data_IF_064462560210
#
_entry.id   IF_064462560210
#
_cell.length_a   1.000
_cell.length_b   1.000
_cell.length_c   1.000
_cell.angle_alpha   90.00
_cell.angle_beta   90.00
_cell.angle_gamma   90.00
#
_symmetry.space_group_name_H-M   'P 1'
#
loop_
_entity.id
_entity.type
_entity.pdbx_description
1 polymer ?
#
# COMPACT_ATOMS: atom_id res chain seq x y z
N UNK A 1 27.64 69.96 6.20
CA UNK A 1 29.01 68.26 6.09
C UNK A 1 27.89 67.80 7.43
N UNK A 2 27.86 68.48 8.51
CA UNK A 2 27.35 67.56 10.05
C UNK A 2 25.98 66.83 9.69
N UNK A 3 25.11 67.96 9.18
CA UNK A 3 23.64 67.22 9.23
C UNK A 3 23.51 65.91 7.89
N UNK A 4 24.34 66.71 6.54
CA UNK A 4 24.69 64.99 5.73
C UNK A 4 25.33 63.55 6.76
N UNK A 5 26.20 63.69 7.82
CA UNK A 5 26.72 62.48 8.37
C UNK A 5 25.55 61.73 8.98
N UNK A 6 24.93 63.07 10.07
CA UNK A 6 24.06 62.26 10.88
C UNK A 6 22.81 62.02 10.08
N UNK A 7 22.25 62.37 9.02
CA UNK A 7 21.15 61.28 8.23
C UNK A 7 21.66 60.50 7.55
N UNK A 8 22.55 60.17 6.98
CA UNK A 8 23.53 58.79 6.72
C UNK A 8 23.63 57.71 8.01
N UNK A 9 24.02 58.46 8.72
CA UNK A 9 24.14 57.48 10.01
C UNK A 9 22.90 57.31 10.53
N UNK A 10 21.85 58.09 10.83
CA UNK A 10 20.41 57.80 10.75
C UNK A 10 19.85 56.50 9.59
N UNK A 11 20.26 56.71 9.01
CA UNK A 11 19.55 55.83 7.66
C UNK A 11 20.22 54.34 7.31
N UNK A 12 21.51 54.44 7.81
CA UNK A 12 22.31 53.10 8.22
C UNK A 12 21.67 52.36 9.38
N UNK A 13 21.70 52.68 10.54
CA UNK A 13 21.37 52.44 11.64
C UNK A 13 19.84 51.98 11.49
N UNK A 14 18.70 52.56 10.61
CA UNK A 14 17.59 52.23 10.85
C UNK A 14 17.47 50.78 9.36
N UNK A 15 18.56 50.92 8.82
CA UNK A 15 18.45 49.81 7.58
C UNK A 15 18.92 48.47 8.66
N UNK A 16 19.93 48.62 9.37
CA UNK A 16 20.31 47.47 10.30
C UNK A 16 19.69 47.06 11.25
N UNK A 17 18.29 47.78 11.73
CA UNK A 17 17.29 47.02 12.41
C UNK A 17 16.31 46.43 11.36
N UNK A 18 15.64 46.98 10.47
CA UNK A 18 15.11 45.94 9.26
C UNK A 18 15.48 45.18 9.34
N UNK A 19 16.77 45.06 8.75
CA UNK A 19 17.79 43.69 8.72
C UNK A 19 17.22 43.01 9.71
N UNK A 20 17.62 42.92 10.96
CA UNK A 20 17.43 42.23 12.38
C UNK A 20 16.12 41.92 12.49
N UNK A 21 15.31 42.82 11.89
CA UNK A 21 13.41 42.16 12.52
C UNK A 21 13.31 41.36 11.72
N UNK A 22 13.80 41.07 10.02
CA UNK A 22 13.43 40.57 9.34
C UNK A 22 14.23 39.31 9.46
N UNK A 23 15.54 39.10 10.24
CA UNK A 23 15.83 37.73 10.51
C UNK A 23 15.34 37.11 11.73
N UNK A 24 14.59 37.56 12.57
CA UNK A 24 13.97 36.95 13.80
C UNK A 24 12.54 36.88 13.49
N UNK A 25 12.46 36.98 12.17
CA UNK A 25 10.73 36.85 11.52
C UNK A 25 10.79 35.43 10.85
N UNK A 26 12.50 35.80 10.31
CA UNK A 26 12.48 34.37 9.21
C UNK A 26 12.65 33.27 10.39
N UNK A 27 13.64 33.34 11.22
CA UNK A 27 13.64 32.26 12.19
C UNK A 27 12.46 32.15 13.09
N UNK A 28 11.82 33.24 13.88
CA UNK A 28 10.65 32.30 14.11
C UNK A 28 9.57 31.81 13.38
N UNK A 29 9.49 31.88 11.85
CA UNK A 29 8.59 31.48 10.92
C UNK A 29 9.32 29.86 10.59
N UNK A 30 10.46 29.60 10.56
CA UNK A 30 11.39 28.47 10.55
C UNK A 30 11.04 27.35 11.77
N UNK A 31 11.48 28.11 12.94
CA UNK A 31 10.65 27.27 14.32
C UNK A 31 9.14 26.69 14.14
N UNK A 32 8.55 27.71 14.09
CA UNK A 32 7.27 27.06 13.85
C UNK A 32 6.67 26.22 13.29
N UNK A 33 7.63 26.03 12.19
CA UNK A 33 7.29 25.15 10.91
C UNK A 33 8.15 24.42 11.21
N UNK A 34 8.89 23.90 11.68
CA UNK A 34 9.61 22.91 12.52
C UNK A 34 8.75 22.48 13.45
N UNK A 35 8.35 23.17 14.50
CA UNK A 35 7.73 22.75 15.29
C UNK A 35 6.13 22.18 14.80
N UNK A 36 5.19 22.69 13.71
CA UNK A 36 4.14 22.20 13.11
C UNK A 36 4.09 21.01 12.53
N UNK A 37 5.41 20.58 11.59
CA UNK A 37 5.62 19.37 10.87
C UNK A 37 5.73 18.46 12.71
N UNK A 38 6.74 18.58 13.27
CA UNK A 38 6.90 17.57 14.61
C UNK A 38 5.36 17.16 15.05
N UNK A 39 4.76 18.26 15.40
CA UNK A 39 3.48 17.87 16.07
C UNK A 39 2.39 17.42 15.40
N UNK A 40 2.79 17.51 13.82
CA UNK A 40 1.39 17.05 12.75
C UNK A 40 2.54 15.53 13.04
N UNK A 41 3.78 15.24 12.91
CA UNK A 41 4.60 13.54 12.73
C UNK A 41 3.85 12.59 13.81
N UNK A 42 3.72 13.84 15.25
CA UNK A 42 3.77 12.84 16.81
C UNK A 42 2.15 12.63 16.53
N UNK A 43 1.44 13.99 15.99
CA UNK A 43 -0.28 12.97 16.11
C UNK A 43 -0.62 11.98 14.84
N UNK A 44 0.27 12.20 13.76
CA UNK A 44 0.16 10.87 12.97
C UNK A 44 0.79 9.44 13.41
N UNK A 45 2.00 9.62 14.22
CA UNK A 45 2.11 8.39 15.00
C UNK A 45 1.07 7.66 15.65
N UNK A 46 0.79 8.48 16.87
CA UNK A 46 -0.21 8.40 17.53
C UNK A 46 -1.16 7.86 17.50
N UNK A 47 -1.68 8.12 16.15
CA UNK A 47 -3.32 7.60 15.47
C UNK A 47 -3.21 6.65 14.46
N UNK A 48 -1.81 6.49 14.42
CA UNK A 48 -1.48 5.18 13.53
C UNK A 48 -1.44 3.94 14.35
N UNK A 49 -0.57 4.36 15.41
CA UNK A 49 -0.45 3.44 16.45
C UNK A 49 -1.96 2.78 16.65
N UNK A 50 -2.73 3.57 17.33
CA UNK A 50 -4.13 3.24 17.57
C UNK A 50 -4.92 2.33 16.71
N UNK A 51 -4.44 2.42 15.35
CA UNK A 51 -5.44 1.51 14.17
C UNK A 51 -4.52 0.16 14.56
N UNK A 52 -2.82 0.33 14.53
CA UNK A 52 -2.32 -0.66 14.59
C UNK A 52 -2.53 -1.74 15.80
N UNK A 53 -2.67 -1.35 16.47
CA UNK A 53 -3.29 -2.21 17.55
C UNK A 53 -5.06 -2.87 17.62
N UNK A 54 -6.17 -1.63 16.98
CA UNK A 54 -6.98 -2.23 16.14
C UNK A 54 -7.50 -3.03 15.78
N UNK A 55 -6.62 -3.18 14.63
CA UNK A 55 -6.50 -3.98 13.86
C UNK A 55 -5.81 -5.40 14.43
N UNK A 56 -4.26 -5.20 15.20
CA UNK A 56 -4.01 -6.39 15.78
C UNK A 56 -5.24 -7.10 16.26
N UNK A 57 -6.06 -6.23 17.11
CA UNK A 57 -7.61 -7.06 17.68
C UNK A 57 -8.25 -7.58 16.91
N UNK A 58 -8.69 -7.25 15.86
CA UNK A 58 -9.23 -7.21 14.83
C UNK A 58 -9.17 -8.70 13.91
N UNK A 59 -7.85 -9.08 13.80
CA UNK A 59 -7.28 -9.72 13.27
C UNK A 59 -7.31 -11.26 14.32
N UNK A 60 -6.90 -10.48 15.80
CA UNK A 60 -7.06 -12.14 16.76
C UNK A 60 -9.09 -12.32 16.82
N UNK A 61 -9.66 -10.94 16.38
CA UNK A 61 -11.02 -11.32 16.61
C UNK A 61 -11.47 -12.12 15.78
N UNK A 62 -10.70 -12.19 14.72
CA UNK A 62 -11.25 -12.53 13.09
C UNK A 62 -10.85 -14.22 13.47
N UNK A 63 -9.44 -14.36 14.31
CA UNK A 63 -9.19 -15.98 15.14
C UNK A 63 -9.97 -16.51 15.39
N UNK A 64 -10.47 -15.61 16.26
CA UNK A 64 -12.23 -16.08 16.91
C UNK A 64 -13.28 -15.97 16.47
N UNK A 65 -12.93 -16.11 15.12
CA UNK A 65 -14.58 -16.35 14.38
C UNK A 65 -15.43 -14.84 14.58
N UNK A 66 -15.22 -13.76 14.79
CA UNK A 66 -15.69 -12.81 15.69
C UNK A 66 -14.99 -11.25 14.63
N UNK A 67 -15.76 -12.10 12.99
CA UNK A 67 -15.39 -10.45 11.73
C UNK A 67 -16.25 -9.67 11.78
N UNK A 68 -17.29 -9.83 12.24
CA UNK A 68 -18.31 -8.53 12.79
C UNK A 68 -17.80 -7.39 13.53
N UNK A 69 -17.33 -7.69 15.09
CA UNK A 69 -16.71 -7.18 15.80
C UNK A 69 -15.39 -6.92 15.26
N UNK A 70 -14.64 -7.19 14.59
CA UNK A 70 -13.41 -6.63 13.58
C UNK A 70 -13.58 -5.34 12.70
N UNK A 71 -14.67 -5.80 11.80
CA UNK A 71 -15.22 -4.81 11.22
C UNK A 71 -15.91 -3.67 11.75
N UNK A 72 -16.66 -3.58 12.80
CA UNK A 72 -17.28 -2.46 13.18
C UNK A 72 -15.85 -1.79 14.55
N UNK A 73 -15.27 -2.36 15.27
CA UNK A 73 -14.13 -1.36 15.91
C UNK A 73 -13.41 -0.40 14.57
N UNK A 74 -13.45 -1.11 13.48
CA UNK A 74 -12.83 -0.54 12.31
C UNK A 74 -13.91 1.02 12.04
N UNK A 75 -14.86 0.73 11.56
CA UNK A 75 -15.91 1.12 11.42
C UNK A 75 -15.81 2.73 12.32
N UNK A 76 -16.20 2.18 13.80
CA UNK A 76 -16.01 3.33 14.47
C UNK A 76 -15.00 4.23 14.89
N UNK A 77 -13.47 3.79 14.39
CA UNK A 77 -12.55 4.46 14.24
C UNK A 77 -12.32 5.56 13.05
N UNK A 78 -13.21 4.82 11.99
CA UNK A 78 -13.46 5.60 11.02
C UNK A 78 -14.64 6.92 11.27
N UNK A 79 -15.24 6.71 11.53
CA UNK A 79 -16.24 7.64 12.12
C UNK A 79 -15.71 8.47 13.31
N UNK A 80 -14.63 8.14 13.93
CA UNK A 80 -14.23 9.42 14.80
C UNK A 80 -13.06 10.12 14.18
N UNK A 81 -12.18 9.46 13.41
CA UNK A 81 -11.08 10.14 12.50
C UNK A 81 -11.35 10.47 10.85
N UNK A 82 -12.48 10.07 10.12
CA UNK A 82 -12.88 10.90 9.04
C UNK A 82 -12.61 12.29 8.73
N UNK A 83 -13.37 13.12 10.01
CA UNK A 83 -13.59 14.27 9.59
C UNK A 83 -12.39 15.27 10.27
N UNK A 84 -10.89 14.41 10.87
CA UNK A 84 -9.77 15.19 10.97
C UNK A 84 -8.86 14.84 9.36
N UNK A 85 -9.05 13.76 8.59
CA UNK A 85 -8.18 13.36 7.87
C UNK A 85 -8.69 13.24 6.50
N UNK A 86 -8.84 13.40 5.62
CA UNK A 86 -9.44 13.41 4.38
C UNK A 86 -9.11 11.95 3.91
N UNK A 87 -7.56 11.53 3.68
CA UNK A 87 -7.46 10.10 3.57
C UNK A 87 -7.05 9.09 4.13
N UNK A 88 -7.33 8.98 5.42
CA UNK A 88 -7.77 8.06 6.75
C UNK A 88 -8.85 7.23 6.63
N UNK A 89 -9.83 7.64 5.78
CA UNK A 89 -11.06 7.06 5.31
C UNK A 89 -10.52 5.65 4.70
N UNK A 90 -9.61 6.37 3.50
CA UNK A 90 -9.29 5.36 2.58
C UNK A 90 -8.38 4.70 2.73
N UNK A 91 -7.43 4.88 4.03
CA UNK A 91 -6.74 3.46 4.28
C UNK A 91 -7.84 2.74 5.22
N UNK A 92 -8.29 3.31 5.83
CA UNK A 92 -9.46 2.23 6.64
C UNK A 92 -10.42 1.50 6.10
N UNK A 93 -10.89 2.42 4.82
CA UNK A 93 -11.82 1.29 3.51
C UNK A 93 -11.06 -0.06 3.40
N UNK A 94 -9.55 0.35 2.89
CA UNK A 94 -8.52 -0.43 2.43
C UNK A 94 -8.22 -1.78 3.24
N UNK A 95 -8.21 -1.38 4.63
CA UNK A 95 -8.11 -2.64 5.89
C UNK A 95 -9.78 -3.38 5.86
N UNK A 96 -10.43 -2.40 5.89
CA UNK A 96 -12.05 -3.33 6.30
C UNK A 96 -12.07 -4.16 4.58
N UNK A 97 -11.88 -3.94 3.48
CA UNK A 97 -12.06 -4.49 2.27
C UNK A 97 -10.68 -5.75 2.27
N UNK A 98 -9.48 -6.07 2.91
CA UNK A 98 -8.66 -6.85 3.41
C UNK A 98 -9.38 -7.89 4.08
N UNK A 99 -9.78 -7.44 5.09
CA UNK A 99 -10.68 -8.47 6.42
C UNK A 99 -11.58 -9.29 5.61
N UNK A 100 -12.47 -8.46 4.93
CA UNK A 100 -13.67 -9.35 4.30
C UNK A 100 -13.04 -9.99 2.95
N UNK A 101 -12.04 -9.70 2.55
CA UNK A 101 -11.30 -10.25 1.30
C UNK A 101 -10.83 -12.29 2.10
N UNK A 102 -9.85 -11.71 3.00
CA UNK A 102 -9.07 -13.11 4.12
C UNK A 102 -10.29 -13.59 4.14
N UNK A 103 -11.65 -13.19 4.51
CA UNK A 103 -12.65 -14.18 5.00
C UNK A 103 -13.40 -14.62 3.66
N UNK A 104 -13.26 -14.32 2.42
CA UNK A 104 -13.87 -14.87 1.48
C UNK A 104 -14.83 -14.48 0.65
N UNK A 105 -15.47 -13.08 1.45
CA UNK A 105 -16.52 -12.32 1.38
C UNK A 105 -16.19 -11.06 0.15
N UNK A 106 -16.09 -11.73 -0.96
CA UNK A 106 -15.66 -10.89 -1.84
C UNK A 106 -17.10 -9.84 -2.68
N UNK A 107 -17.96 -10.24 -2.33
CA UNK A 107 -19.03 -9.05 -2.45
C UNK A 107 -18.73 -7.84 -1.64
N UNK A 108 -19.07 -8.37 -0.02
CA UNK A 108 -18.72 -7.04 0.79
C UNK A 108 -17.13 -6.99 0.54
N UNK A 109 -16.12 -7.42 0.30
CA UNK A 109 -14.51 -6.89 0.03
C UNK A 109 -14.66 -5.55 -1.16
N UNK A 110 -15.51 -5.99 -2.10
CA UNK A 110 -14.90 -5.16 -3.38
C UNK A 110 -15.08 -3.58 -3.21
N UNK A 111 -16.59 -3.14 -2.79
CA UNK A 111 -16.48 -1.65 -2.81
C UNK A 111 -15.48 -0.93 -1.57
N UNK A 112 -15.23 -1.69 -0.62
CA UNK A 112 -14.35 -1.10 0.24
C UNK A 112 -12.79 -1.34 -0.30
N UNK A 113 -12.22 -2.44 -1.07
CA UNK A 113 -11.45 -1.86 -1.74
C UNK A 113 -11.11 -1.15 -2.98
N UNK A 114 -12.22 -0.47 -3.80
CA UNK A 114 -12.32 0.40 -4.72
C UNK A 114 -11.97 1.58 -3.65
N UNK A 115 -12.68 2.05 -2.61
CA UNK A 115 -12.40 3.18 -2.06
C UNK A 115 -10.83 2.93 -1.54
N UNK A 116 -10.21 1.86 -1.05
CA UNK A 116 -8.77 1.90 -0.84
C UNK A 116 -7.82 3.21 -1.27
N UNK A 117 -6.64 3.46 -0.77
CA UNK A 117 -5.92 4.33 -1.27
C UNK A 117 -5.17 3.88 -2.44
N UNK A 118 -4.98 4.78 -3.59
CA UNK A 118 -4.58 4.04 -4.77
C UNK A 118 -2.80 3.83 -4.57
N UNK A 119 -2.20 4.20 -3.09
CA UNK A 119 -0.58 3.59 -2.87
C UNK A 119 -1.23 2.48 -2.14
N UNK A 120 -1.87 1.82 -1.78
CA UNK A 120 -2.12 0.12 -1.00
C UNK A 120 -1.98 -0.87 -1.83
N UNK A 121 -0.73 -0.71 -2.56
CA UNK A 121 -0.90 -1.99 -3.37
C UNK A 121 -1.89 -3.46 -2.90
N UNK A 122 -1.57 -3.89 -2.09
CA UNK A 122 -1.95 -4.60 -1.24
C UNK A 122 -3.42 -5.23 -1.39
N UNK A 123 -4.08 -3.97 -0.95
CA UNK A 123 -5.67 -3.84 -1.33
C UNK A 123 -5.76 -3.82 -3.16
N UNK A 124 -5.22 -3.10 -3.56
CA UNK A 124 -5.68 -3.30 -5.00
C UNK A 124 -5.11 -4.53 -5.93
N UNK A 125 -4.09 -5.22 -5.34
CA UNK A 125 -4.05 -6.36 -6.43
C UNK A 125 -5.39 -7.35 -5.55
N UNK A 126 -5.79 -7.26 -4.22
CA UNK A 126 -7.06 -8.23 -4.23
C UNK A 126 -8.11 -7.91 -4.70
N UNK A 127 -8.07 -5.98 -5.42
CA UNK A 127 -9.18 -6.12 -5.83
C UNK A 127 -9.10 -6.61 -7.59
N UNK A 128 -7.69 -6.36 -7.80
CA UNK A 128 -7.79 -7.05 -8.96
C UNK A 128 -7.86 -8.73 -9.34
N UNK A 129 -7.34 -9.21 -8.30
CA UNK A 129 -7.69 -10.93 -8.11
C UNK A 129 -9.14 -11.17 -7.93
N UNK A 130 -10.05 -10.40 -7.25
CA UNK A 130 -11.54 -10.81 -7.31
C UNK A 130 -11.98 -10.26 -8.94
N UNK A 131 -11.67 -9.30 -9.35
CA UNK A 131 -11.79 -8.91 -10.51
C UNK A 131 -11.44 -10.38 -11.89
N UNK A 132 -10.16 -10.62 -11.59
CA UNK A 132 -10.14 -12.30 -12.02
C UNK A 132 -10.81 -13.01 -11.76
N UNK A 133 -11.42 -13.45 -10.54
CA UNK A 133 -12.07 -14.64 -10.24
C UNK A 133 -13.68 -14.30 -10.63
N UNK A 134 -14.25 -13.23 -11.25
CA UNK A 134 -15.41 -12.40 -11.48
C UNK A 134 -14.83 -12.99 -13.15
N UNK A 135 -13.86 -13.11 -14.09
CA UNK A 135 -13.60 -13.49 -14.99
C UNK A 135 -13.87 -12.30 -15.84
N UNK A 136 -13.68 -10.59 -15.02
CA UNK A 136 -13.72 -9.25 -15.36
C UNK A 136 -12.44 -8.84 -16.01
N UNK A 137 -11.76 -9.36 -16.80
CA UNK A 137 -10.43 -9.12 -17.36
C UNK A 137 -9.65 -7.91 -17.19
N UNK A 138 -10.60 -6.89 -18.19
CA UNK A 138 -10.53 -5.56 -18.41
C UNK A 138 -10.56 -4.77 -16.85
N UNK A 139 -11.20 -5.07 -16.10
CA UNK A 139 -11.45 -4.77 -14.86
C UNK A 139 -10.13 -4.43 -13.81
N UNK A 140 -9.66 -6.39 -14.43
CA UNK A 140 -8.12 -6.97 -13.54
C UNK A 140 -7.17 -5.62 -13.89
N UNK A 141 -6.94 -6.08 -15.64
CA UNK A 141 -5.90 -5.01 -15.87
C UNK A 141 -5.65 -3.66 -15.40
N UNK A 142 -6.98 -2.88 -15.46
CA UNK A 142 -7.33 -1.32 -15.26
C UNK A 142 -6.84 -1.50 -13.66
N UNK A 143 -6.82 -2.23 -12.84
CA UNK A 143 -6.79 -2.22 -11.43
C UNK A 143 -5.43 -2.74 -11.25
N UNK A 144 -4.70 -3.59 -11.78
CA UNK A 144 -3.11 -3.73 -11.93
C UNK A 144 -2.54 -2.91 -12.42
N UNK A 145 -2.34 -2.08 -13.55
CA UNK A 145 -1.89 -1.02 -13.98
C UNK A 145 -2.50 0.30 -13.05
N UNK A 146 -3.26 0.35 -12.07
CA UNK A 146 -3.28 1.46 -11.13
C UNK A 146 -2.65 1.29 -10.27
N UNK A 147 -2.55 0.10 -9.64
CA UNK A 147 -1.53 -0.22 -8.49
C UNK A 147 0.11 -0.03 -8.52
N UNK A 148 0.45 -0.04 -10.03
CA UNK A 148 1.37 -0.39 -10.63
C UNK A 148 2.20 1.16 -10.73
N UNK A 149 0.76 2.03 -11.03
CA UNK A 149 1.61 3.57 -10.81
C UNK A 149 1.73 4.35 -9.76
N UNK A 150 1.60 4.15 -8.62
CA UNK A 150 2.02 4.12 -7.03
C UNK A 150 2.98 3.19 -6.94
N UNK A 151 3.00 2.23 -6.96
CA UNK A 151 3.75 1.24 -6.21
C UNK A 151 4.48 0.75 -7.24
N UNK A 152 5.85 1.45 -7.46
CA UNK A 152 7.09 1.14 -8.51
C UNK A 152 7.75 0.13 -8.58
N UNK A 153 7.88 -0.13 -7.38
CA UNK A 153 8.56 -1.50 -6.83
C UNK A 153 8.17 -2.85 -6.13
N UNK A 154 6.81 -3.36 -6.79
CA UNK A 154 6.74 -4.32 -6.36
C UNK A 154 6.63 -5.68 -7.65
N UNK A 155 7.68 -6.27 -7.46
CA UNK A 155 7.76 -7.27 -8.24
C UNK A 155 6.00 -8.59 -7.62
N UNK A 156 6.13 -8.43 -6.83
CA UNK A 156 4.54 -8.94 -6.35
C UNK A 156 3.13 -8.66 -6.89
N UNK A 157 3.07 -7.34 -7.31
CA UNK A 157 1.90 -6.87 -8.24
C UNK A 157 2.18 -7.82 -9.84
N UNK A 158 3.26 -7.31 -10.34
CA UNK A 158 3.66 -7.83 -11.40
C UNK A 158 3.35 -8.91 -11.48
N UNK A 159 4.31 -9.77 -10.80
CA UNK A 159 4.09 -11.19 -10.38
C UNK A 159 2.85 -12.31 -10.60
N UNK A 160 1.94 -11.59 -9.78
CA UNK A 160 0.54 -11.39 -9.53
C UNK A 160 -0.32 -11.56 -10.91
N UNK A 161 -0.27 -10.28 -11.78
CA UNK A 161 -0.67 -10.08 -13.12
C UNK A 161 -0.48 -11.27 -13.60
N UNK A 162 0.86 -11.32 -14.19
CA UNK A 162 1.07 -12.38 -15.06
C UNK A 162 1.22 -13.58 -14.45
N UNK A 163 0.77 -14.03 -13.52
CA UNK A 163 0.29 -15.33 -12.75
C UNK A 163 -1.03 -15.33 -13.36
N UNK A 164 -2.03 -14.66 -13.25
CA UNK A 164 -3.33 -14.69 -14.02
C UNK A 164 -3.58 -14.90 -15.12
N UNK A 165 -2.74 -14.43 -15.94
CA UNK A 165 -2.15 -14.85 -17.24
C UNK A 165 -2.19 -15.95 -17.52
N UNK A 166 -1.07 -16.48 -17.22
CA UNK A 166 -0.31 -17.74 -17.24
C UNK A 166 -1.31 -18.63 -16.95
N UNK A 167 -2.47 -18.44 -15.88
CA UNK A 167 -3.48 -19.98 -15.48
C UNK A 167 -4.34 -19.76 -16.42
N UNK A 168 -4.41 -18.43 -16.59
CA UNK A 168 -5.31 -18.90 -18.27
C UNK A 168 -5.25 -19.45 -19.84
N UNK A 169 -3.93 -19.60 -19.62
CA UNK A 169 -3.10 -20.38 -20.54
C UNK A 169 -2.66 -19.21 -21.70
N UNK A 170 -2.83 -17.65 -21.11
CA UNK A 170 -2.24 -16.96 -21.94
C UNK A 170 -1.02 -16.40 -21.94
N UNK A 171 0.16 -17.95 -22.16
CA UNK A 171 1.50 -17.47 -22.07
C UNK A 171 2.15 -16.17 -22.77
N UNK A 172 2.07 -15.74 -24.04
CA UNK A 172 2.49 -14.84 -24.08
C UNK A 172 2.38 -13.59 -23.83
N UNK A 173 1.07 -13.59 -23.33
CA UNK A 173 0.86 -12.21 -22.26
C UNK A 173 1.71 -11.80 -20.83
N UNK A 174 1.15 -13.36 -19.96
CA UNK A 174 2.27 -13.31 -19.03
C UNK A 174 3.99 -12.68 -18.87
N UNK A 175 4.68 -13.62 -21.00
CA UNK A 175 5.65 -13.23 -20.66
C UNK A 175 6.16 -11.57 -20.99
N UNK A 176 4.80 -11.30 -21.50
CA UNK A 176 4.79 -9.70 -22.28
C UNK A 176 4.58 -9.23 -20.41
N UNK A 177 3.99 -9.09 -19.75
CA UNK A 177 4.08 -8.39 -18.41
C UNK A 177 4.95 -8.42 -17.45
N UNK A 178 5.49 -9.63 -17.47
CA UNK A 178 7.07 -9.73 -16.61
C UNK A 178 8.24 -8.93 -17.76
N UNK A 179 8.22 -9.16 -18.67
CA UNK A 179 9.24 -8.19 -19.59
C UNK A 179 9.25 -6.83 -19.34
N UNK A 180 8.17 -6.08 -19.97
CA UNK A 180 7.60 -4.88 -19.54
C UNK A 180 8.18 -4.38 -17.91
N UNK A 181 7.70 -5.40 -16.77
CA UNK A 181 7.93 -5.72 -15.79
C UNK A 181 9.89 -5.29 -15.25
N UNK A 182 10.70 -5.75 -15.67
CA UNK A 182 12.27 -6.08 -16.46
C UNK A 182 12.53 -4.60 -16.70
N UNK A 183 11.92 -4.44 -17.54
CA UNK A 183 12.48 -3.11 -18.41
C UNK A 183 11.83 -1.91 -17.29
N UNK A 184 10.83 -1.88 -16.43
CA UNK A 184 10.65 -0.73 -15.22
C UNK A 184 11.98 -1.10 -14.47
N UNK A 185 12.30 -2.10 -13.85
CA UNK A 185 13.43 -2.52 -12.69
C UNK A 185 14.55 -1.64 -13.28
N UNK A 186 14.98 -1.63 -14.41
CA UNK A 186 16.35 -1.11 -15.16
C UNK A 186 16.17 0.91 -15.03
N UNK A 187 15.38 1.10 -14.98
CA UNK A 187 15.25 2.93 -14.48
C UNK A 187 15.79 2.92 -13.12
N UNK A 188 15.23 1.93 -12.47
CA UNK A 188 15.67 2.36 -10.90
C UNK A 188 16.77 0.97 -9.82
N UNK A 189 17.82 0.75 -10.97
CA UNK A 189 18.82 0.22 -10.70
C UNK A 189 19.56 0.46 -9.16
N UNK A 190 19.77 -0.58 -8.39
CA UNK A 190 20.10 -0.36 -7.41
C UNK A 190 19.36 0.19 -5.91
N UNK A 191 18.21 0.77 -5.66
CA UNK A 191 16.97 0.94 -4.59
C UNK A 191 16.49 0.27 -3.95
N UNK A 192 16.13 -1.06 -5.39
CA UNK A 192 15.22 -2.28 -4.45
C UNK A 192 15.46 -3.65 -4.71
N UNK A 193 16.98 -4.27 -3.67
CA UNK A 193 17.41 -5.02 -3.73
C UNK A 193 16.59 -6.59 -3.76
N UNK A 194 16.79 -7.45 -4.53
CA UNK A 194 16.37 -8.70 -5.13
C UNK A 194 14.91 -8.66 -5.69
N UNK A 195 14.19 -7.70 -6.04
CA UNK A 195 12.90 -7.39 -6.92
C UNK A 195 12.89 -7.85 -7.99
N UNK A 196 14.18 -7.20 -8.78
CA UNK A 196 14.87 -7.57 -10.31
C UNK A 196 14.68 -9.20 -10.46
N UNK A 197 15.48 -9.93 -9.65
CA UNK A 197 15.46 -10.94 -9.44
C UNK A 197 14.45 -12.58 -9.32
N UNK A 198 13.58 -11.98 -8.90
CA UNK A 198 12.67 -12.43 -8.34
C UNK A 198 11.54 -12.48 -9.75
N UNK A 199 11.40 -11.62 -10.97
CA UNK A 199 11.09 -11.35 -11.74
C UNK A 199 11.87 -12.46 -13.01
N UNK A 200 13.27 -11.98 -12.76
CA UNK A 200 13.68 -13.00 -14.07
C UNK A 200 13.32 -14.19 -13.74
N UNK A 201 13.66 -14.27 -12.53
CA UNK A 201 13.01 -16.30 -12.08
C UNK A 201 12.04 -16.41 -13.35
N UNK A 202 11.24 -15.91 -12.62
CA UNK A 202 10.08 -15.96 -12.76
C UNK A 202 9.37 -16.18 -14.43
N UNK A 203 9.91 -15.33 -14.85
CA UNK A 203 10.14 -14.84 -16.37
C UNK A 203 10.70 -16.21 -17.19
N UNK A 204 12.32 -16.49 -16.55
CA UNK A 204 12.93 -18.11 -17.23
C UNK A 204 12.16 -19.10 -17.00
N UNK A 205 11.07 -19.24 -16.18
CA UNK A 205 10.22 -20.48 -15.61
C UNK A 205 9.73 -20.36 -17.11
N UNK A 206 8.67 -19.31 -17.20
CA UNK A 206 8.00 -19.02 -18.53
C UNK A 206 8.21 -19.43 -19.87
N UNK A 207 9.05 -19.22 -19.93
CA UNK A 207 10.18 -19.39 -21.29
C UNK A 207 10.51 -20.48 -21.36
N UNK A 208 10.98 -21.61 -20.16
CA UNK A 208 10.98 -22.52 -20.15
C UNK A 208 9.94 -23.58 -19.96
N UNK A 209 8.50 -23.11 -20.21
CA UNK A 209 7.59 -23.88 -19.86
C UNK A 209 7.34 -24.33 -18.18
N UNK A 210 8.07 -24.13 -17.42
CA UNK A 210 8.02 -24.13 -16.50
C UNK A 210 7.15 -23.07 -15.64
N UNK A 211 6.08 -24.09 -14.32
CA UNK A 211 5.46 -23.25 -13.65
C UNK A 211 6.13 -22.38 -12.81
N UNK A 212 5.54 -21.23 -12.66
CA UNK A 212 5.82 -19.92 -12.24
C UNK A 212 5.45 -20.33 -10.73
N UNK A 213 6.61 -19.44 -10.14
CA UNK A 213 6.96 -20.00 -8.40
C UNK A 213 6.70 -18.91 -7.37
N UNK A 214 5.18 -18.56 -7.07
CA UNK A 214 4.81 -17.60 -6.69
C UNK A 214 5.43 -17.48 -4.53
N UNK A 215 5.70 -18.69 -4.48
CA UNK A 215 5.78 -19.14 -2.95
C UNK A 215 7.36 -18.18 -2.49
N UNK A 216 7.94 -17.80 -3.27
CA UNK A 216 9.07 -16.82 -3.69
C UNK A 216 8.74 -15.43 -2.67
N UNK A 217 7.57 -14.96 -2.74
CA UNK A 217 6.31 -13.76 -1.86
C UNK A 217 5.47 -14.13 -0.55
N UNK A 218 5.86 -15.54 -0.08
CA UNK A 218 5.02 -16.10 1.01
C UNK A 218 4.26 -15.36 1.38
N UNK A 219 4.13 -14.80 2.78
CA UNK A 219 2.37 -14.49 3.60
C UNK A 219 1.91 -13.58 2.56
N UNK A 220 2.05 -12.71 1.79
CA UNK A 220 1.66 -12.04 0.49
C UNK A 220 0.88 -13.11 -0.16
N UNK A 221 1.39 -13.69 -0.87
CA UNK A 221 0.92 -14.39 -1.91
C UNK A 221 -0.33 -15.36 -1.12
N UNK A 222 -0.11 -15.98 -0.30
CA UNK A 222 -0.98 -17.13 0.36
C UNK A 222 -2.70 -16.00 0.56
N UNK A 223 -1.65 -14.68 1.13
CA UNK A 223 -3.33 -13.98 1.42
C UNK A 223 -4.36 -13.92 0.45
N UNK A 224 -3.85 -13.91 -1.14
CA UNK A 224 -4.77 -14.15 -2.36
C UNK A 224 -5.48 -15.18 -2.57
N UNK A 225 -4.95 -16.20 -2.04
CA UNK A 225 -6.21 -17.52 -2.44
C UNK A 225 -5.93 -17.89 -3.81
N UNK A 226 -4.97 -17.51 -4.51
CA UNK A 226 -4.47 -18.33 -6.02
C UNK A 226 -4.22 -19.57 -6.01
N UNK A 227 -3.48 -20.16 -5.29
CA UNK A 227 -3.01 -21.78 -5.42
C UNK A 227 -3.60 -22.06 -4.16
N UNK A 228 -4.26 -23.48 -4.75
CA UNK A 228 -4.61 -24.21 -3.17
C UNK A 228 -3.53 -25.65 -3.50
N UNK A 229 -2.50 -24.94 -1.61
CA UNK A 229 -1.96 -26.21 -1.85
C UNK A 229 -0.47 -25.52 -0.85
N UNK A 230 -0.57 -25.62 0.42
CA UNK A 230 0.45 -24.95 1.88
C UNK A 230 -0.04 -23.47 2.23
N UNK A 231 -0.72 -24.12 3.39
CA UNK A 231 -1.88 -23.08 3.92
C UNK A 231 -0.38 -22.31 4.64
N UNK A 232 -1.01 -21.06 5.49
CA UNK A 232 -0.57 -20.19 6.20
C UNK A 232 -0.40 -20.89 7.58
N UNK A 233 0.85 -21.56 8.22
CA UNK A 233 1.02 -21.69 9.30
C UNK A 233 -0.10 -20.24 10.50
N UNK A 234 -0.68 -20.09 11.01
CA UNK A 234 -0.98 -18.86 11.92
C UNK A 234 -0.52 -19.50 13.34
N UNK A 235 0.35 -20.28 13.75
CA UNK A 235 0.65 -20.67 14.96
C UNK A 235 -0.13 -21.94 15.30
N UNK A 236 0.13 -22.85 16.61
CA UNK A 236 -0.13 -23.99 17.12
C UNK A 236 -1.49 -23.39 17.40
N UNK A 237 -2.54 -24.48 16.32
CA UNK A 237 -4.10 -24.36 16.93
C UNK A 237 -5.07 -24.78 16.13
N UNK A 238 -5.01 -24.76 14.50
CA UNK A 238 -6.06 -24.86 14.18
C UNK A 238 -5.40 -25.78 12.22
N UNK A 239 -5.83 -27.14 12.92
CA UNK A 239 -5.57 -27.66 11.09
C UNK A 239 -6.91 -28.18 10.74
N UNK A 240 -7.30 -27.59 10.26
CA UNK A 240 -8.75 -27.92 9.50
C UNK A 240 -8.44 -28.48 7.72
N UNK A 241 -8.48 -29.17 7.67
CA UNK A 241 -8.04 -29.77 6.12
C UNK A 241 -9.43 -29.81 5.15
N UNK A 242 -9.23 -29.04 4.05
CA UNK A 242 -10.60 -29.16 3.59
C UNK A 242 -10.41 -29.21 2.87
N UNK A 243 -11.18 -30.63 2.12
CA UNK A 243 -10.95 -31.54 1.17
C UNK A 243 -11.25 -31.56 -0.06
N UNK A 244 -10.70 -31.90 -0.80
CA UNK A 244 -11.16 -31.63 -2.55
C UNK A 244 -12.45 -31.92 -2.80
N UNK A 245 -13.62 -30.75 -3.19
CA UNK A 245 -14.74 -31.34 -3.58
C UNK A 245 -14.91 -30.18 -5.28
N UNK A 246 -14.14 -31.25 -6.69
CA UNK A 246 -13.95 -30.82 -7.71
C UNK A 246 -15.09 -29.90 -8.21
N UNK A 247 -14.18 -29.29 -8.72
CA UNK A 247 -15.35 -28.18 -9.93
C UNK A 247 -14.98 -28.72 -11.30
N UNK A 248 -15.57 -29.86 -11.41
CA UNK A 248 -16.23 -29.60 -12.93
C UNK A 248 -17.06 -29.03 -13.90
#
# INVERSE_FOLDING_TARGET
>A
MLLVIVVIVFISMLYLLLIQLIEHAVASFIFAMIGGVYFYKKGYNYISKKIEIEMEESLDRIRRGKLFYAVDGLLEVKNIYKKWRFFFSKTIDGQIGMLYYMTLNYKKAAPFLERAMSTDWMAKTMLAVIAYKKKDYEKMDKVFEKALRYSFNSSFVWSVWAYCYWRMGKIDHAIQILSRARGSFGTFKGYFGGTEEKIVYNLTNIRNGKKMKMNVFGQDWNMLHLEQGKYVDFGPGQVTRFGRKGFH
#
